data_IF_642331717935
#
_entry.id   IF_642331717935
#
_cell.length_a   1.000
_cell.length_b   1.000
_cell.length_c   1.000
_cell.angle_alpha   90.00
_cell.angle_beta   90.00
_cell.angle_gamma   90.00
#
_symmetry.space_group_name_H-M   'P 1'
#
loop_
_entity.id
_entity.type
_entity.pdbx_description
1 polymer ?
#
# COMPACT_ATOMS: atom_id res chain seq x y z
N UNK A 1 -5.24 -17.18 18.84
CA UNK A 1 -4.79 -17.88 17.47
C UNK A 1 -3.31 -17.82 17.44
N UNK A 2 -2.47 -18.80 17.22
CA UNK A 2 -1.38 -19.27 17.21
C UNK A 2 -0.54 -18.63 15.73
N UNK A 3 0.55 -18.21 15.67
CA UNK A 3 1.43 -18.07 14.34
C UNK A 3 1.24 -19.35 13.27
N UNK A 4 1.00 -19.98 13.43
CA UNK A 4 0.62 -21.29 12.59
C UNK A 4 -0.95 -21.72 12.10
N UNK A 5 -1.67 -21.30 13.03
CA UNK A 5 -3.39 -21.09 13.00
C UNK A 5 -4.01 -20.09 12.09
N UNK A 6 -2.85 -19.04 12.30
CA UNK A 6 -2.96 -17.70 11.26
C UNK A 6 -2.19 -18.19 9.72
N UNK A 7 -1.54 -18.92 9.77
CA UNK A 7 -0.98 -19.62 8.35
C UNK A 7 -2.07 -19.77 8.16
N UNK A 8 -2.61 -21.21 8.30
CA UNK A 8 -4.01 -21.99 7.86
C UNK A 8 -5.30 -20.68 7.98
N UNK A 9 -5.00 -20.32 8.66
CA UNK A 9 -7.12 -19.27 8.60
C UNK A 9 -6.34 -18.38 6.83
N UNK A 10 -5.14 -17.74 6.95
CA UNK A 10 -4.82 -16.69 5.67
C UNK A 10 -4.86 -17.66 3.91
N UNK A 11 -4.47 -19.20 4.28
CA UNK A 11 -4.42 -19.89 3.08
C UNK A 11 -5.99 -19.83 2.40
N UNK A 12 -6.55 -20.39 3.87
CA UNK A 12 -8.29 -20.69 4.21
C UNK A 12 -9.15 -19.83 2.99
N UNK A 13 -8.41 -18.42 3.50
CA UNK A 13 -9.48 -17.48 3.06
C UNK A 13 -9.13 -17.04 1.45
N UNK A 14 -7.85 -17.03 1.11
CA UNK A 14 -7.32 -16.72 -0.18
C UNK A 14 -7.87 -17.99 -1.39
N UNK A 15 -7.94 -19.35 -0.76
CA UNK A 15 -8.78 -20.31 -0.99
C UNK A 15 -9.92 -20.38 -1.51
N UNK A 16 -10.78 -20.34 -0.83
CA UNK A 16 -12.29 -20.12 -0.67
C UNK A 16 -13.05 -18.86 -1.00
N UNK A 17 -12.47 -17.80 -0.32
CA UNK A 17 -13.20 -16.02 -0.83
C UNK A 17 -13.26 -15.58 -2.24
N UNK A 18 -12.62 -16.23 -2.93
CA UNK A 18 -11.92 -15.69 -4.34
C UNK A 18 -11.10 -14.14 -3.93
N UNK A 19 -10.64 -14.04 -3.07
CA UNK A 19 -9.45 -12.72 -2.56
C UNK A 19 -8.52 -12.62 -3.24
N UNK A 20 -7.97 -11.96 -3.80
CA UNK A 20 -6.38 -11.30 -4.53
C UNK A 20 -5.46 -11.95 -3.46
N UNK A 21 -5.17 -11.57 -2.21
CA UNK A 21 -4.33 -12.00 -1.14
C UNK A 21 -4.96 -11.72 0.51
N UNK A 22 -3.98 -12.58 1.17
CA UNK A 22 -4.82 -11.87 2.74
C UNK A 22 -3.73 -12.04 3.37
N UNK A 23 -3.84 -10.82 4.31
CA UNK A 23 -3.08 -10.64 5.05
C UNK A 23 -3.42 -10.85 6.45
N UNK A 24 -3.06 -11.65 7.69
CA UNK A 24 -3.78 -11.89 8.99
C UNK A 24 -2.78 -11.24 9.75
N UNK A 25 -3.28 -10.46 10.88
CA UNK A 25 -2.69 -9.86 12.10
C UNK A 25 -2.82 -11.09 13.55
N UNK A 26 -1.30 -11.20 13.79
CA UNK A 26 -1.56 -12.08 15.07
C UNK A 26 -0.96 -11.18 16.67
N UNK A 27 -0.51 -11.60 17.46
CA UNK A 27 -0.27 -11.18 19.00
C UNK A 27 0.38 -12.49 19.31
N UNK A 28 1.29 -13.29 18.61
CA UNK A 28 1.77 -14.32 19.43
C UNK A 28 3.67 -13.97 20.04
N UNK A 29 2.91 -14.17 21.55
CA UNK A 29 4.51 -13.81 22.07
C UNK A 29 5.49 -14.93 21.81
N UNK A 30 5.08 -16.05 21.72
CA UNK A 30 6.20 -17.37 21.57
C UNK A 30 6.81 -17.37 20.17
N UNK A 31 6.64 -16.81 19.37
CA UNK A 31 7.33 -16.66 18.16
C UNK A 31 8.06 -15.36 18.18
N UNK A 32 9.26 -15.20 17.40
CA UNK A 32 9.73 -14.42 17.23
C UNK A 32 10.02 -13.57 15.68
N UNK A 33 9.37 -14.40 14.95
CA UNK A 33 9.37 -14.40 13.74
C UNK A 33 8.29 -13.20 13.60
N UNK A 34 8.70 -11.61 12.61
CA UNK A 34 8.00 -10.45 12.42
C UNK A 34 6.59 -10.63 11.88
N UNK A 35 7.33 -11.49 10.71
CA UNK A 35 6.15 -11.69 9.41
C UNK A 35 6.56 -13.26 9.04
N UNK A 36 5.19 -13.47 8.47
CA UNK A 36 5.63 -14.87 6.85
C UNK A 36 4.73 -14.79 5.85
N UNK A 37 5.51 -14.70 4.59
CA UNK A 37 5.11 -14.62 3.50
C UNK A 37 4.61 -16.22 2.40
N UNK A 38 3.57 -16.29 2.20
CA UNK A 38 3.79 -17.43 0.70
C UNK A 38 2.93 -16.52 -0.37
N UNK A 39 4.11 -16.15 -1.78
CA UNK A 39 3.69 -16.04 -3.01
C UNK A 39 2.94 -16.59 -3.52
N UNK A 40 3.49 -17.81 -3.74
CA UNK A 40 2.57 -19.01 -4.20
C UNK A 40 1.14 -19.17 -3.75
N UNK A 41 0.81 -18.77 -2.43
CA UNK A 41 -0.49 -18.74 -1.68
C UNK A 41 -0.77 -17.66 -1.92
N UNK A 42 -0.29 -16.63 -2.25
CA UNK A 42 -0.88 -14.95 -1.61
C UNK A 42 -1.47 -14.71 -0.45
N UNK A 43 -0.65 -14.75 0.61
CA UNK A 43 -1.36 -14.62 2.27
C UNK A 43 0.23 -14.25 2.56
N UNK A 44 -0.26 -13.74 3.74
CA UNK A 44 1.10 -13.00 4.71
C UNK A 44 -0.14 -13.06 6.31
N UNK A 45 1.12 -13.42 7.39
CA UNK A 45 0.94 -13.51 8.25
C UNK A 45 2.17 -12.57 9.63
N UNK A 46 1.37 -11.35 9.97
CA UNK A 46 2.53 -10.16 10.61
C UNK A 46 1.88 -10.96 11.89
N UNK A 47 3.17 -10.82 12.84
CA UNK A 47 3.09 -11.10 14.53
C UNK A 47 3.14 -9.65 14.62
N UNK A 48 2.04 -9.17 16.25
CA UNK A 48 2.80 -7.85 16.78
C UNK A 48 3.52 -7.56 17.36
N UNK A 49 3.78 -9.25 18.13
CA UNK A 49 4.14 -8.98 19.28
C UNK A 49 5.73 -8.55 19.46
N UNK A 50 6.68 -9.80 18.60
CA UNK A 50 7.87 -9.08 18.64
C UNK A 50 8.37 -7.43 18.78
N UNK A 51 7.32 -6.25 17.58
CA UNK A 51 7.91 -4.88 17.57
C UNK A 51 7.50 -4.49 18.90
N UNK A 52 6.71 -4.99 20.23
CA UNK A 52 6.48 -4.13 21.41
C UNK A 52 7.32 -5.00 22.47
N UNK A 53 8.98 -5.60 21.63
CA UNK A 53 9.46 -6.42 22.76
C UNK A 53 10.49 -5.64 23.62
N UNK A 54 10.81 -4.18 23.24
CA UNK A 54 11.50 -3.04 23.81
C UNK A 54 10.77 -2.21 24.78
N UNK A 55 9.43 -2.36 25.01
CA UNK A 55 8.54 -1.42 25.36
C UNK A 55 8.33 0.16 24.63
N UNK A 56 8.25 0.00 22.90
CA UNK A 56 8.57 1.60 22.05
C UNK A 56 7.39 2.50 22.79
N UNK A 57 7.29 3.80 22.29
CA UNK A 57 6.69 4.83 22.32
C UNK A 57 5.77 4.31 21.22
N UNK A 58 4.68 4.76 20.99
CA UNK A 58 3.54 4.57 20.40
C UNK A 58 3.80 4.53 18.45
N UNK A 59 3.94 5.97 18.48
CA UNK A 59 4.59 6.25 16.79
C UNK A 59 5.43 5.49 16.54
N UNK A 60 7.06 4.93 17.60
CA UNK A 60 7.70 3.73 17.03
C UNK A 60 7.04 2.89 16.66
N UNK A 61 6.24 2.40 17.42
CA UNK A 61 5.28 1.06 17.09
C UNK A 61 4.56 1.05 15.98
N UNK A 62 3.72 2.01 15.29
CA UNK A 62 3.05 2.44 14.35
C UNK A 62 3.92 2.24 13.25
N UNK A 63 5.15 3.08 13.16
CA UNK A 63 6.46 3.09 12.14
C UNK A 63 6.83 1.43 11.85
N UNK A 64 7.03 1.00 12.47
CA UNK A 64 7.78 -0.58 12.56
C UNK A 64 6.30 -1.23 12.32
N UNK A 65 5.08 -1.24 12.53
CA UNK A 65 4.20 -2.18 12.02
C UNK A 65 4.19 -1.38 10.61
N UNK A 66 4.09 -0.98 10.19
CA UNK A 66 3.78 -0.09 8.64
C UNK A 66 5.12 -0.67 8.12
N UNK A 67 6.43 -0.85 8.80
CA UNK A 67 7.50 -1.34 7.90
C UNK A 67 7.40 -2.61 7.29
N UNK A 68 6.87 -3.76 8.64
CA UNK A 68 6.04 -4.85 8.15
C UNK A 68 5.16 -5.49 7.79
N UNK A 69 4.10 -4.58 7.66
CA UNK A 69 3.20 -4.34 6.47
C UNK A 69 3.36 -4.57 5.47
N UNK A 70 4.49 -3.42 4.93
CA UNK A 70 4.81 -3.47 3.39
C UNK A 70 5.57 -4.45 3.00
N UNK A 71 6.50 -4.95 4.12
CA UNK A 71 6.95 -6.40 4.14
C UNK A 71 6.06 -7.48 3.55
N UNK A 72 5.20 -7.55 4.16
CA UNK A 72 4.36 -9.21 4.21
C UNK A 72 3.27 -8.56 2.72
N UNK A 73 2.85 -7.96 2.95
CA UNK A 73 1.70 -7.60 1.96
C UNK A 73 3.28 -8.04 0.02
N UNK A 74 3.74 -7.43 0.18
CA UNK A 74 5.05 -6.80 -1.12
C UNK A 74 5.15 -8.50 -1.22
N UNK A 75 5.75 -9.35 -0.17
CA UNK A 75 6.18 -10.81 -0.26
C UNK A 75 5.44 -11.24 -0.61
N UNK A 76 3.74 -11.40 -0.42
CA UNK A 76 2.53 -11.99 -0.40
C UNK A 76 2.17 -12.02 -1.91
N UNK A 77 2.79 -10.79 -3.01
CA UNK A 77 2.47 -10.71 -3.94
C UNK A 77 3.19 -10.77 -4.88
N UNK A 78 4.76 -12.02 -4.20
CA UNK A 78 5.94 -12.03 -5.09
C UNK A 78 6.64 -11.16 -5.30
N UNK A 79 6.52 -9.84 -4.38
CA UNK A 79 7.90 -9.18 -4.27
C UNK A 79 9.00 -9.36 -3.84
N UNK A 80 10.13 -8.82 -3.63
CA UNK A 80 11.53 -8.97 -3.31
C UNK A 80 11.80 -8.31 -2.66
N UNK A 81 13.14 -8.26 -1.83
CA UNK A 81 14.33 -7.50 -1.10
C UNK A 81 14.37 -5.96 -2.42
N UNK A 82 14.53 -4.67 -1.56
CA UNK A 82 15.05 -3.99 -2.50
C UNK A 82 16.63 -3.72 -2.36
N UNK A 83 17.24 -3.41 -3.41
CA UNK A 83 19.10 -2.97 -3.52
C UNK A 83 18.99 -2.03 -3.48
N UNK A 84 17.87 -0.76 -3.45
CA UNK A 84 18.17 0.46 -2.83
C UNK A 84 17.10 1.19 -1.37
N UNK A 85 17.46 1.84 -0.60
CA UNK A 85 16.86 2.14 0.37
C UNK A 85 15.30 2.09 -0.21
N UNK A 86 14.16 1.33 0.63
CA UNK A 86 12.98 1.24 0.48
C UNK A 86 12.86 0.61 1.49
N UNK A 87 11.14 0.49 1.95
CA UNK A 87 10.60 -0.21 3.03
C UNK A 87 10.87 -1.62 2.66
N UNK A 88 11.27 -2.32 2.10
CA UNK A 88 11.71 -3.46 1.22
C UNK A 88 13.31 -4.06 1.16
N UNK A 89 14.21 -2.98 2.33
CA UNK A 89 15.39 -3.05 2.72
C UNK A 89 15.32 -4.30 3.60
N UNK A 90 15.99 -5.57 3.56
CA UNK A 90 16.10 -6.70 4.67
C UNK A 90 16.56 -6.13 5.78
N UNK A 91 15.87 -6.85 6.72
CA UNK A 91 16.38 -6.59 8.05
C UNK A 91 15.96 -8.20 8.61
N UNK A 92 16.88 -8.15 10.04
CA UNK A 92 16.50 -9.33 10.64
C UNK A 92 16.32 -9.19 12.34
N UNK A 93 16.31 -7.91 12.82
CA UNK A 93 16.10 -7.86 14.03
C UNK A 93 15.10 -6.41 14.13
N UNK A 94 14.49 -6.14 15.52
CA UNK A 94 14.11 -4.64 15.50
C UNK A 94 14.96 -3.49 15.24
N UNK A 95 16.24 -3.63 15.21
CA UNK A 95 17.51 -2.65 15.43
C UNK A 95 17.46 -2.51 13.89
N UNK A 96 17.84 -3.26 13.50
CA UNK A 96 17.96 -3.46 11.69
C UNK A 96 16.58 -2.90 11.08
N UNK A 97 15.38 -3.13 11.83
CA UNK A 97 13.93 -2.46 11.33
C UNK A 97 13.87 -0.92 11.37
N UNK A 98 14.30 -0.71 12.04
CA UNK A 98 14.21 0.80 13.06
C UNK A 98 15.31 1.36 12.35
N UNK A 99 16.24 1.24 11.62
CA UNK A 99 17.11 2.24 10.68
C UNK A 99 16.84 2.22 9.14
N UNK A 100 15.75 1.53 9.10
CA UNK A 100 15.05 1.42 7.87
C UNK A 100 14.42 2.71 7.60
N UNK A 101 14.92 3.88 6.78
CA UNK A 101 14.77 4.97 6.35
C UNK A 101 13.45 5.61 5.80
N UNK A 102 12.35 4.80 5.55
CA UNK A 102 11.15 4.95 5.05
C UNK A 102 10.61 3.73 5.15
N UNK A 103 8.35 4.01 5.07
CA UNK A 103 7.89 3.22 5.76
C UNK A 103 7.11 2.88 4.11
N UNK A 104 7.63 3.88 2.96
CA UNK A 104 7.22 3.71 1.96
C UNK A 104 8.04 2.94 0.82
N UNK A 105 7.31 1.63 -0.07
CA UNK A 105 8.13 0.82 -1.41
C UNK A 105 8.31 2.30 -1.92
N UNK A 106 9.86 1.54 -3.22
CA UNK A 106 10.44 2.56 -3.86
C UNK A 106 9.36 2.46 -5.15
N UNK A 107 9.54 3.27 -6.46
CA UNK A 107 8.86 3.03 -7.44
C UNK A 107 8.58 1.66 -7.96
N UNK A 108 9.73 1.27 -8.16
CA UNK A 108 9.24 -0.25 -9.00
C UNK A 108 8.58 -1.55 -8.16
N UNK A 109 8.94 -1.65 -7.14
CA UNK A 109 7.88 -2.41 -5.96
C UNK A 109 6.40 -1.75 -6.54
N UNK A 110 6.32 -0.15 -6.54
CA UNK A 110 4.74 0.41 -7.05
C UNK A 110 4.55 -0.69 -7.96
N UNK A 111 5.09 -0.28 -8.69
CA UNK A 111 4.85 -0.79 -10.68
C UNK A 111 4.72 -2.06 -10.38
N UNK A 112 5.26 -3.16 -9.89
CA UNK A 112 5.13 -4.60 -9.37
C UNK A 112 4.02 -5.16 -8.57
N UNK A 113 3.65 -3.77 -7.84
CA UNK A 113 2.32 -4.45 -7.15
C UNK A 113 0.72 -4.15 -7.79
N UNK A 114 1.05 -2.87 -8.75
CA UNK A 114 0.35 -2.75 -9.46
C UNK A 114 -0.21 -3.43 -10.50
N UNK A 115 0.68 -4.43 -11.17
CA UNK A 115 0.77 -5.27 -12.32
C UNK A 115 0.56 -6.15 -11.63
N UNK A 116 0.72 -6.60 -10.20
CA UNK A 116 0.39 -8.25 -10.30
C UNK A 116 -1.17 -8.15 -9.64
N UNK A 117 -1.53 -6.99 -8.62
CA UNK A 117 -2.53 -6.28 -8.28
C UNK A 117 -3.66 -6.86 -9.22
N UNK A 118 -3.67 -6.02 -10.75
CA UNK A 118 -4.13 -5.95 -11.60
C UNK A 118 -4.81 -7.67 -12.15
N UNK A 119 -3.52 -8.51 -12.71
CA UNK A 119 -3.76 -9.91 -12.85
C UNK A 119 -4.55 -10.84 -11.75
N UNK A 120 -4.59 -9.93 -10.15
CA UNK A 120 -5.90 -10.83 -9.34
C UNK A 120 -6.59 -10.01 -8.90
N UNK A 121 -7.40 -9.24 -10.32
CA UNK A 121 -8.44 -8.56 -10.39
C UNK A 121 -8.40 -6.89 -8.99
N UNK A 122 -7.57 -6.40 -8.17
CA UNK A 122 -7.35 -5.30 -7.62
C UNK A 122 -7.22 -4.53 -8.45
N UNK A 123 -8.15 -3.37 -8.18
CA UNK A 123 -7.81 -2.23 -8.83
C UNK A 123 -7.40 -1.54 -8.28
N UNK A 124 -6.22 -1.18 -8.69
CA UNK A 124 -5.64 -0.04 -8.25
C UNK A 124 -5.91 1.38 -8.10
N UNK A 125 -6.18 2.41 -7.00
CA UNK A 125 -6.90 3.72 -7.02
C UNK A 125 -5.22 4.14 -7.77
N UNK A 126 -5.40 4.85 -8.73
CA UNK A 126 -4.37 6.07 -8.80
C UNK A 126 -4.68 7.09 -8.04
N UNK A 127 -3.26 7.64 -6.95
CA UNK A 127 -3.51 8.65 -6.42
C UNK A 127 -3.60 9.50 -7.17
N UNK A 128 -4.84 10.16 -7.67
CA UNK A 128 -5.06 11.23 -8.63
C UNK A 128 -4.91 12.82 -7.60
N UNK A 129 -4.27 13.76 -7.99
CA UNK A 129 -4.74 15.22 -7.21
C UNK A 129 -6.23 14.92 -6.49
N UNK A 130 -6.65 16.07 -5.26
CA UNK A 130 -8.09 16.01 -5.39
C UNK A 130 -8.42 16.73 -6.30
N UNK A 131 -7.84 17.82 -7.45
CA UNK A 131 -8.20 18.40 -8.45
C UNK A 131 -8.64 17.45 -9.54
N UNK A 132 -7.72 16.07 -10.10
CA UNK A 132 -7.86 15.10 -10.47
C UNK A 132 -9.48 14.61 -10.49
N UNK A 133 -9.61 14.09 -9.19
CA UNK A 133 -10.86 13.67 -8.55
C UNK A 133 -11.98 14.72 -9.03
N UNK A 134 -12.07 16.09 -8.52
CA UNK A 134 -13.22 16.42 -8.86
C UNK A 134 -13.42 16.62 -10.00
N UNK A 135 -12.37 16.95 -11.42
CA UNK A 135 -12.80 17.02 -12.53
C UNK A 135 -13.33 15.27 -12.98
N UNK A 136 -12.79 14.45 -12.76
CA UNK A 136 -13.29 12.97 -12.76
C UNK A 136 -14.76 12.59 -12.06
N UNK A 137 -15.41 13.42 -11.33
CA UNK A 137 -16.48 13.31 -10.59
C UNK A 137 -16.76 12.29 -9.49
N UNK A 138 -15.46 11.86 -8.97
CA UNK A 138 -15.76 11.08 -7.84
C UNK A 138 -14.89 11.39 -6.81
N UNK A 139 -14.33 12.83 -6.25
CA UNK A 139 -13.77 13.28 -5.25
C UNK A 139 -15.07 13.45 -4.28
N UNK A 140 -14.56 12.62 -3.04
CA UNK A 140 -15.19 13.35 -1.94
C UNK A 140 -15.68 14.50 -1.46
N UNK A 141 -16.85 14.87 -0.46
CA UNK A 141 -16.82 16.52 -0.39
C UNK A 141 -15.54 17.29 0.09
N UNK A 142 -15.94 18.52 0.09
CA UNK A 142 -14.09 19.09 0.54
C UNK A 142 -14.35 19.25 2.30
N UNK A 143 -13.35 18.83 2.85
CA UNK A 143 -13.14 18.65 4.54
C UNK A 143 -12.34 20.00 4.66
N UNK A 144 -11.39 20.75 4.19
CA UNK A 144 -10.53 21.98 3.98
C UNK A 144 -10.91 22.80 3.46
N UNK A 145 -10.68 24.35 3.83
CA UNK A 145 -10.60 25.32 2.76
C UNK A 145 -9.70 25.71 1.39
N UNK A 146 -8.48 24.41 1.26
CA UNK A 146 -8.09 24.25 0.27
C UNK A 146 -8.28 23.33 -0.88
N UNK A 147 -9.17 22.43 -0.46
CA UNK A 147 -9.94 21.66 -0.96
C UNK A 147 -10.85 21.84 -1.53
N UNK A 148 -12.28 23.31 -1.04
CA UNK A 148 -12.57 23.64 -1.15
C UNK A 148 -13.06 24.78 -2.49
N UNK A 149 -11.64 25.48 -2.41
CA UNK A 149 -10.85 26.51 -3.03
C UNK A 149 -11.02 25.37 -4.76
N UNK A 150 -10.13 24.41 -4.55
CA UNK A 150 -10.13 23.65 -5.90
C UNK A 150 -11.49 23.11 -6.30
N UNK A 151 -12.81 22.26 -5.46
CA UNK A 151 -14.16 21.75 -5.64
C UNK A 151 -14.75 23.45 -6.45
N UNK A 152 -14.98 24.30 -5.81
CA UNK A 152 -15.16 25.05 -6.70
C UNK A 152 -15.10 26.25 -8.10
N UNK A 153 -13.86 25.58 -8.42
CA UNK A 153 -12.95 26.05 -9.25
C UNK A 153 -13.08 25.03 -10.35
N UNK A 154 -13.17 23.83 -9.84
CA UNK A 154 -13.25 22.71 -11.17
C UNK A 154 -14.91 22.89 -11.38
N UNK A 155 -15.65 23.11 -10.42
CA UNK A 155 -17.26 22.92 -10.68
C UNK A 155 -17.36 24.72 -11.33
N UNK A 156 -17.13 25.39 -11.40
CA UNK A 156 -17.60 26.42 -12.05
C UNK A 156 -16.79 26.73 -13.69
N UNK A 157 -15.44 25.83 -13.47
CA UNK A 157 -15.50 25.65 -15.07
C UNK A 157 -16.49 25.57 -16.01
N UNK A 158 -16.44 25.24 -17.66
CA UNK A 158 -17.71 25.61 -18.33
C UNK A 158 -17.72 23.94 -18.56
N UNK A 159 -18.91 23.13 -18.56
CA UNK A 159 -18.44 21.77 -19.08
C UNK A 159 -17.87 21.32 -20.58
N UNK A 160 -17.95 22.48 -21.27
CA UNK A 160 -17.19 22.63 -23.07
C UNK A 160 -15.95 22.83 -22.85
N UNK A 161 -14.65 22.43 -22.69
CA UNK A 161 -13.22 22.68 -23.03
C UNK A 161 -14.20 23.74 -24.44
N UNK A 162 -13.13 24.47 -24.87
CA UNK A 162 -13.04 24.85 -26.11
C UNK A 162 -12.35 23.95 -26.64
N UNK A 163 -12.78 23.44 -27.97
CA UNK A 163 -11.80 22.98 -29.08
C UNK A 163 -11.15 24.00 -29.32
N UNK A 164 -9.74 23.64 -28.88
CA UNK A 164 -9.10 24.46 -29.51
C UNK A 164 -8.36 23.86 -31.22
N UNK A 165 -9.37 24.25 -32.20
CA UNK A 165 -8.90 24.40 -33.48
C UNK A 165 -7.50 24.37 -33.81
N UNK A 166 -6.53 23.37 -33.75
CA UNK A 166 -5.53 23.71 -34.14
C UNK A 166 -4.89 24.16 -35.91
N UNK A 167 -5.25 25.63 -35.76
CA UNK A 167 -5.02 25.65 -37.72
C UNK A 167 -3.83 25.58 -38.17
N UNK A 168 -3.17 24.25 -38.66
CA UNK A 168 -1.89 24.05 -38.97
C UNK A 168 -1.41 25.06 -40.34
N UNK A 169 -2.30 26.18 -40.75
CA UNK A 169 -1.97 26.71 -41.42
C UNK A 169 -1.40 28.38 -41.10
N UNK A 170 -1.47 28.61 -39.91
CA UNK A 170 -1.29 30.15 -39.22
C UNK A 170 0.18 30.00 -38.61
N UNK A 171 0.89 29.04 -38.86
CA UNK A 171 2.19 29.21 -38.33
C UNK A 171 3.33 28.95 -39.34
N UNK A 172 2.93 29.94 -40.96
CA UNK A 172 4.25 30.25 -41.45
C UNK A 172 4.55 31.78 -41.56
#
# INVERSE_FOLDING_TARGET
MTFVEAENTAAGVVGKDKVGAAVVLVNDPSKSDFYRASPEGRWAVLNVSPLKADNPAQERLEERFAKIYWHAVVRALGGYAAVKPSVMTPFSDLKSLDVIPTTKPSPDIVDMLIDTGSLYGIKTITIASYRTACRNGWAPAPTNEVQKAIWDRVHAAPKNPMKIEFDPKKGR
#
